data_IF_989566314864
#
_entry.id   IF_989566314864
#
_cell.length_a   1.000
_cell.length_b   1.000
_cell.length_c   1.000
_cell.angle_alpha   90.00
_cell.angle_beta   90.00
_cell.angle_gamma   90.00
#
_symmetry.space_group_name_H-M   'P 1'
#
loop_
_entity.id
_entity.type
_entity.pdbx_description
1 polymer ?
#
# COMPACT_ATOMS: atom_id res chain seq x y z
N UNK A 1 -1.15 25.58 -19.37
CA UNK A 1 -1.50 24.11 -18.91
C UNK A 1 -0.60 23.61 -17.45
N UNK A 2 0.21 24.46 -17.06
CA UNK A 2 0.91 23.89 -15.44
C UNK A 2 -0.28 24.55 -14.45
N UNK A 3 -0.82 24.80 -14.39
CA UNK A 3 -1.97 25.09 -13.23
C UNK A 3 -3.37 24.66 -13.32
N UNK A 4 -3.74 23.50 -14.16
CA UNK A 4 -4.43 22.11 -13.83
C UNK A 4 -3.56 21.11 -12.96
N UNK A 5 -3.07 20.92 -14.03
CA UNK A 5 -2.16 20.16 -13.27
C UNK A 5 -1.65 20.06 -11.76
N UNK A 6 -1.33 21.22 -11.95
CA UNK A 6 -1.16 20.96 -10.26
C UNK A 6 -2.24 21.03 -8.99
N UNK A 7 -3.13 21.57 -9.66
CA UNK A 7 -4.70 21.66 -9.16
C UNK A 7 -5.29 19.88 -8.78
N UNK A 8 -4.91 19.15 -10.24
CA UNK A 8 -5.35 17.91 -10.02
C UNK A 8 -4.48 16.84 -8.63
N UNK A 9 -2.96 17.85 -8.66
CA UNK A 9 -2.33 16.82 -7.92
C UNK A 9 -2.20 17.03 -6.94
N UNK A 10 -2.95 18.15 -6.29
CA UNK A 10 -3.55 19.02 -5.23
C UNK A 10 -4.50 17.65 -4.33
N UNK A 11 -4.75 17.78 -5.33
CA UNK A 11 -6.72 16.91 -4.73
C UNK A 11 -6.53 15.51 -4.90
N UNK A 12 -5.86 15.13 -6.18
CA UNK A 12 -5.49 13.48 -6.32
C UNK A 12 -4.60 12.61 -5.37
N UNK A 13 -3.53 13.38 -5.07
CA UNK A 13 -2.54 13.02 -4.48
C UNK A 13 -3.12 12.55 -2.96
N UNK A 14 -3.57 13.94 -2.33
CA UNK A 14 -4.69 13.04 -0.84
C UNK A 14 -5.29 12.20 -0.97
N UNK A 15 -6.09 12.46 -2.11
CA UNK A 15 -7.10 11.20 -1.62
C UNK A 15 -6.93 9.60 -2.47
N UNK A 16 -5.37 9.35 -3.09
CA UNK A 16 -5.01 8.22 -3.37
C UNK A 16 -4.11 7.95 -1.82
N UNK A 17 -3.32 8.98 -1.18
CA UNK A 17 -2.76 8.48 -0.08
C UNK A 17 -3.73 8.10 1.05
N UNK A 18 -5.28 8.67 0.90
CA UNK A 18 -6.17 8.28 2.29
C UNK A 18 -6.57 6.97 1.93
N UNK A 19 -6.72 6.84 0.44
CA UNK A 19 -7.40 5.57 -0.11
C UNK A 19 -6.73 4.11 0.66
N UNK A 20 -5.56 4.39 0.02
CA UNK A 20 -3.82 3.64 0.70
C UNK A 20 -4.01 3.36 2.12
N UNK A 21 -4.57 4.79 3.17
CA UNK A 21 -4.31 4.23 4.26
C UNK A 21 -5.68 3.72 5.21
N UNK A 22 -6.70 4.23 3.76
CA UNK A 22 -7.77 2.94 4.59
C UNK A 22 -7.65 1.32 4.26
N UNK A 23 -7.26 1.67 3.40
CA UNK A 23 -6.97 -0.24 2.93
C UNK A 23 -6.44 -1.22 3.91
N UNK A 24 -5.32 0.02 3.87
CA UNK A 24 -4.12 -0.80 4.94
C UNK A 24 -4.47 -1.02 6.29
N UNK A 25 -5.69 -0.44 6.49
CA UNK A 25 -6.51 -0.01 8.28
C UNK A 25 -6.90 -1.64 8.17
N UNK A 26 -7.97 -1.58 7.00
CA UNK A 26 -8.86 -2.64 6.64
C UNK A 26 -7.57 -4.25 6.85
N UNK A 27 -7.13 -4.11 6.02
CA UNK A 27 -5.75 -5.22 6.26
C UNK A 27 -5.00 -5.29 7.22
N UNK A 28 -4.55 -4.06 8.06
CA UNK A 28 -4.05 -4.90 9.40
C UNK A 28 -5.12 -5.17 10.27
N UNK A 29 -6.48 -4.80 10.34
CA UNK A 29 -7.40 -5.30 10.78
C UNK A 29 -7.54 -6.68 10.74
N UNK A 30 -7.49 -7.21 9.46
CA UNK A 30 -7.71 -8.86 8.58
C UNK A 30 -6.64 -9.79 9.15
N UNK A 31 -5.63 -9.59 9.24
CA UNK A 31 -4.05 -9.77 9.68
C UNK A 31 -3.94 -9.63 10.67
N UNK A 32 -4.26 -9.02 11.31
CA UNK A 32 -3.99 -8.97 12.81
C UNK A 32 -5.09 -9.70 13.24
N UNK A 33 -6.43 -10.20 13.05
CA UNK A 33 -7.22 -10.64 13.63
C UNK A 33 -6.76 -12.72 13.25
N UNK A 34 -6.29 -12.75 11.78
CA UNK A 34 -6.12 -14.05 11.44
C UNK A 34 -4.91 -14.62 12.26
N UNK A 35 -3.76 -13.58 12.84
CA UNK A 35 -2.78 -13.95 13.36
C UNK A 35 -3.27 -13.91 14.49
N UNK A 36 -4.08 -13.34 15.12
CA UNK A 36 -4.64 -13.87 16.55
C UNK A 36 -5.19 -15.71 16.55
N UNK A 37 -6.21 -15.85 15.43
CA UNK A 37 -6.90 -16.88 15.56
C UNK A 37 -5.76 -17.82 15.33
N UNK A 38 -4.91 -17.88 14.45
CA UNK A 38 -3.81 -18.92 14.15
C UNK A 38 -2.65 -19.07 15.28
N UNK A 39 -2.63 -18.06 16.39
CA UNK A 39 -1.65 -18.31 17.43
C UNK A 39 -2.83 -18.98 18.72
N UNK A 40 -4.05 -18.91 18.35
CA UNK A 40 -4.90 -19.42 19.62
C UNK A 40 -4.93 -20.76 19.28
N UNK A 41 -5.32 -20.64 17.96
CA UNK A 41 -5.93 -22.32 17.54
C UNK A 41 -5.32 -22.83 17.02
N UNK A 42 -3.74 -22.56 16.19
CA UNK A 42 -2.64 -23.12 15.58
C UNK A 42 -3.70 -23.85 14.84
N UNK A 43 -4.35 -23.50 13.70
CA UNK A 43 -5.74 -24.23 12.82
C UNK A 43 -4.90 -23.54 11.49
N UNK A 44 -4.03 -23.00 11.26
CA UNK A 44 -3.32 -22.85 10.06
C UNK A 44 -2.99 -23.84 9.24
N UNK A 45 -3.01 -24.32 8.11
CA UNK A 45 -2.66 -25.11 7.43
C UNK A 45 -1.37 -25.64 7.02
N UNK A 46 -0.75 -24.75 7.21
CA UNK A 46 1.12 -24.40 6.87
C UNK A 46 1.62 -23.62 7.55
N UNK A 47 3.24 -23.59 7.77
CA UNK A 47 3.47 -22.85 8.48
C UNK A 47 3.98 -21.31 7.78
N UNK A 48 4.03 -22.11 6.08
CA UNK A 48 4.31 -20.84 5.01
C UNK A 48 2.65 -19.72 5.09
N UNK A 49 1.09 -20.46 5.11
CA UNK A 49 0.23 -19.78 5.28
C UNK A 49 0.41 -18.73 6.53
N UNK A 50 0.85 -19.14 7.51
CA UNK A 50 0.71 -18.08 8.97
C UNK A 50 1.88 -17.24 9.02
N UNK A 51 3.31 -17.43 8.34
CA UNK A 51 3.87 -16.10 7.90
C UNK A 51 3.55 -15.28 6.87
N UNK A 52 2.86 -15.56 5.96
CA UNK A 52 2.84 -14.66 4.67
C UNK A 52 1.44 -13.95 5.20
N UNK A 53 0.64 -14.31 6.03
CA UNK A 53 -0.60 -13.63 6.75
C UNK A 53 0.50 -12.43 7.62
N UNK A 54 1.52 -12.73 8.39
CA UNK A 54 2.09 -12.11 9.57
C UNK A 54 3.20 -10.61 8.56
N UNK A 55 3.47 -11.42 7.59
CA UNK A 55 3.92 -10.05 6.55
C UNK A 55 3.12 -9.31 5.74
N UNK A 56 2.00 -10.06 5.76
CA UNK A 56 0.48 -8.72 5.18
C UNK A 56 0.20 -7.98 6.82
N UNK A 57 1.03 -8.38 7.95
CA UNK A 57 0.46 -7.28 8.92
C UNK A 57 1.29 -6.37 9.03
N UNK A 58 2.77 -7.25 9.17
CA UNK A 58 3.78 -6.13 8.73
C UNK A 58 3.64 -4.88 7.62
N UNK A 59 3.50 -5.21 6.76
CA UNK A 59 3.39 -4.65 5.24
C UNK A 59 2.41 -3.36 5.33
N UNK A 60 0.85 -4.18 6.22
CA UNK A 60 -0.32 -2.85 6.20
C UNK A 60 0.50 -2.18 7.10
N UNK A 61 0.75 -2.18 8.35
CA UNK A 61 1.48 -1.27 9.32
C UNK A 61 2.76 -0.40 8.96
N UNK A 62 3.02 -1.14 7.74
CA UNK A 62 3.78 0.16 7.35
C UNK A 62 3.12 0.86 6.08
N UNK A 63 2.53 0.54 6.10
CA UNK A 63 1.70 1.81 4.43
C UNK A 63 1.07 2.57 5.67
N UNK A 64 0.11 2.14 6.62
CA UNK A 64 -0.35 3.24 7.53
C UNK A 64 0.31 4.10 8.20
N UNK A 65 1.79 3.98 8.87
CA UNK A 65 2.67 4.78 9.24
C UNK A 65 3.16 5.55 8.34
N UNK A 66 3.70 5.08 6.86
CA UNK A 66 4.45 5.94 6.03
C UNK A 66 3.22 6.45 4.95
N UNK A 67 2.26 5.85 4.55
CA UNK A 67 1.61 7.14 3.90
C UNK A 67 0.57 7.86 4.87
N UNK A 68 0.08 8.06 5.68
CA UNK A 68 -0.13 9.07 6.74
C UNK A 68 0.96 10.43 7.09
N UNK A 69 2.37 9.57 7.26
CA UNK A 69 3.37 10.48 6.91
C UNK A 69 3.63 11.28 6.45
N UNK A 70 3.47 10.87 5.05
CA UNK A 70 3.45 11.36 3.77
C UNK A 70 2.22 12.36 3.57
N UNK A 71 0.87 12.00 3.69
CA UNK A 71 0.11 12.71 3.58
C UNK A 71 -0.28 14.12 4.89
N UNK A 72 0.24 13.64 5.99
CA UNK A 72 0.14 14.70 7.15
C UNK A 72 1.89 15.97 6.23
N UNK A 73 2.44 15.65 5.71
CA UNK A 73 3.85 16.16 5.43
C UNK A 73 3.19 17.43 4.14
N UNK A 74 2.53 16.46 3.56
CA UNK A 74 2.03 17.12 2.15
C UNK A 74 0.92 18.07 2.62
N UNK A 75 0.00 17.97 3.63
CA UNK A 75 -0.73 19.07 4.11
C UNK A 75 -0.05 20.15 4.70
N UNK A 76 0.99 20.28 5.31
CA UNK A 76 1.21 20.64 6.29
C UNK A 76 2.52 22.10 5.27
N UNK A 77 3.15 21.14 4.70
CA UNK A 77 4.19 21.90 3.96
C UNK A 77 4.55 21.64 1.98
N UNK A 78 3.71 22.47 1.76
CA UNK A 78 3.51 22.62 0.32
C UNK A 78 4.67 24.01 0.08
N UNK A 79 5.46 23.98 1.06
CA UNK A 79 6.71 24.58 -0.02
C UNK A 79 7.77 24.93 0.56
N UNK A 80 8.19 23.27 0.45
CA UNK A 80 9.44 22.82 0.18
C UNK A 80 9.89 22.20 1.72
N UNK A 81 9.79 21.10 2.23
CA UNK A 81 10.67 20.51 2.80
C UNK A 81 11.52 19.31 2.07
N UNK A 82 13.10 18.57 2.58
CA UNK A 82 13.17 17.73 1.90
C UNK A 82 11.94 16.56 1.58
N UNK A 83 11.35 16.14 2.92
CA UNK A 83 10.95 15.05 2.89
C UNK A 83 9.60 15.21 2.24
N UNK A 84 9.36 16.26 2.05
CA UNK A 84 7.98 16.71 1.12
C UNK A 84 8.60 16.76 -0.17
N UNK A 85 9.63 16.45 -0.98
CA UNK A 85 9.96 16.32 -2.25
C UNK A 85 9.54 14.96 -3.19
N UNK A 86 9.65 15.22 -4.67
CA UNK A 86 9.03 13.91 -5.11
C UNK A 86 10.29 12.95 -4.39
N UNK A 87 11.27 12.63 -4.40
CA UNK A 87 12.32 12.01 -4.12
C UNK A 87 12.12 10.84 -3.09
N UNK A 88 11.99 12.02 -2.07
CA UNK A 88 11.14 11.50 -0.44
C UNK A 88 9.92 10.28 -1.01
N UNK A 89 9.14 10.67 -1.44
CA UNK A 89 7.84 10.21 -2.08
C UNK A 89 7.78 8.85 -2.50
N UNK A 90 9.06 9.26 -3.62
CA UNK A 90 9.83 7.83 -4.68
C UNK A 90 9.98 6.50 -4.26
N UNK A 91 10.79 7.11 -2.79
CA UNK A 91 12.00 6.38 -1.53
C UNK A 91 10.47 5.47 -1.21
N UNK A 92 9.94 5.99 -0.47
CA UNK A 92 8.92 5.21 0.37
C UNK A 92 8.23 4.66 -0.50
N UNK A 93 7.08 5.23 -1.29
CA UNK A 93 6.13 4.52 -2.60
C UNK A 93 6.95 3.20 -3.74
N UNK A 94 8.11 3.57 -3.52
CA UNK A 94 8.95 2.35 -3.83
C UNK A 94 9.14 1.27 -3.17
N UNK A 95 9.49 1.85 -2.07
CA UNK A 95 9.67 0.52 -1.21
C UNK A 95 8.13 -0.27 -0.57
N UNK A 96 7.22 0.44 -0.35
CA UNK A 96 5.88 -0.21 -0.03
C UNK A 96 5.02 -0.84 -1.32
N UNK A 97 5.55 -0.85 -2.25
CA UNK A 97 5.90 -1.19 -3.98
C UNK A 97 5.75 -2.20 -3.89
N UNK A 98 6.90 -2.86 -3.46
CA UNK A 98 8.02 -4.13 -3.23
C UNK A 98 7.08 -4.63 -2.21
N UNK A 99 6.78 -4.19 -1.27
CA UNK A 99 6.26 -4.76 0.25
C UNK A 99 5.05 -5.12 -0.44
N UNK A 100 4.09 -4.59 -0.84
CA UNK A 100 2.73 -4.89 -1.50
C UNK A 100 3.19 -5.91 -2.46
N UNK A 101 3.63 -5.90 -3.50
CA UNK A 101 3.76 -6.94 -4.43
C UNK A 101 4.98 -8.44 -3.88
N UNK A 102 5.55 -8.52 -3.32
CA UNK A 102 5.77 -9.69 -1.62
C UNK A 102 4.67 -10.32 -1.32
N UNK A 103 3.79 -8.90 -0.64
CA UNK A 103 2.68 -9.60 0.03
C UNK A 103 1.21 -10.42 -0.83
N UNK A 104 0.93 -9.66 -1.85
CA UNK A 104 0.00 -9.76 -2.74
C UNK A 104 0.17 -11.41 -3.54
N UNK A 105 1.83 -11.05 -4.33
CA UNK A 105 2.01 -12.55 -4.57
C UNK A 105 2.03 -13.33 -4.03
N UNK A 106 2.73 -13.64 -2.52
CA UNK A 106 2.71 -14.38 -1.59
C UNK A 106 1.34 -15.35 -1.62
N UNK A 107 0.53 -14.20 -0.98
CA UNK A 107 -1.14 -14.65 -0.49
C UNK A 107 -1.76 -15.59 -1.62
N UNK A 108 -1.53 -14.85 -2.97
CA UNK A 108 -1.94 -15.51 -4.15
C UNK A 108 -1.33 -16.90 -4.29
N UNK A 109 -0.08 -17.08 -4.55
CA UNK A 109 0.23 -18.32 -4.39
C UNK A 109 -0.21 -18.85 -3.06
N UNK A 110 -0.29 -18.60 -2.07
CA UNK A 110 -0.88 -19.68 -0.78
C UNK A 110 -2.41 -19.99 -0.70
N UNK A 111 -3.01 -19.23 -1.79
CA UNK A 111 -4.58 -19.56 -2.02
C UNK A 111 -4.57 -20.45 -2.59
N UNK A 112 -3.65 -20.08 -4.24
CA UNK A 112 -3.66 -20.93 -5.51
C UNK A 112 -4.54 -19.53 -6.45
N UNK A 113 -4.32 -18.37 -6.27
CA UNK A 113 -5.42 -17.91 -6.81
C UNK A 113 -6.81 -17.05 -6.97
N UNK A 114 -7.60 -17.36 -5.37
CA UNK A 114 -8.80 -16.86 -4.53
C UNK A 114 -9.14 -18.42 -4.22
N UNK A 115 -9.90 -18.43 -3.46
CA UNK A 115 -10.95 -19.68 -2.89
C UNK A 115 -12.16 -19.67 -3.27
N UNK A 116 -12.36 -21.22 -3.47
CA UNK A 116 -13.75 -21.22 -2.93
C UNK A 116 -14.61 -21.51 -2.04
N UNK A 117 -15.12 -20.88 -0.67
CA UNK A 117 -15.40 -21.26 0.49
C UNK A 117 -16.41 -21.69 0.49
N UNK A 118 -17.57 -22.25 -0.59
CA UNK A 118 -18.23 -23.44 -0.53
C UNK A 118 -17.90 -24.66 -0.93
N UNK A 119 -16.57 -24.77 -1.77
CA UNK A 119 -16.02 -25.91 -1.46
C UNK A 119 -15.12 -26.64 -1.09
N UNK A 120 -13.96 -25.33 -0.54
CA UNK A 120 -12.73 -25.50 0.23
C UNK A 120 -13.21 -25.68 1.54
N UNK A 121 -13.25 -26.65 2.32
CA UNK A 121 -12.87 -26.58 3.63
C UNK A 121 -11.41 -26.72 4.31
N UNK A 122 -10.52 -26.85 3.48
CA UNK A 122 -8.89 -26.83 3.67
C UNK A 122 -8.36 -25.35 4.63
N UNK A 123 -9.05 -24.52 3.87
CA UNK A 123 -8.95 -23.69 5.00
C UNK A 123 -9.47 -22.83 6.25
N UNK A 124 -8.94 -23.06 7.12
CA UNK A 124 -9.57 -22.30 8.06
C UNK A 124 -9.67 -20.61 7.87
N UNK A 125 -10.90 -20.00 8.13
CA UNK A 125 -11.27 -18.61 7.82
C UNK A 125 -11.20 -18.28 6.16
N UNK A 126 -11.30 -19.38 5.57
CA UNK A 126 -11.52 -19.02 3.90
C UNK A 126 -11.62 -17.44 3.41
N UNK A 127 -12.86 -17.49 3.92
CA UNK A 127 -13.46 -15.15 3.52
C UNK A 127 -12.29 -14.83 3.69
N UNK A 128 -12.05 -14.66 5.33
CA UNK A 128 -11.13 -13.68 5.61
C UNK A 128 -9.38 -13.82 4.99
N UNK A 129 -9.06 -15.21 4.27
CA UNK A 129 -7.62 -15.23 3.66
C UNK A 129 -8.42 -14.71 1.91
N UNK A 130 -9.45 -14.84 1.55
CA UNK A 130 -9.97 -14.76 0.30
C UNK A 130 -10.09 -13.23 0.42
N UNK A 131 -10.24 -12.02 1.49
CA UNK A 131 -10.65 -11.03 1.30
C UNK A 131 -8.72 -10.59 1.65
N UNK A 132 -8.41 -10.97 2.16
CA UNK A 132 -6.39 -10.71 2.14
C UNK A 132 -5.87 -10.51 1.10
N UNK A 133 -5.97 -11.45 -0.10
CA UNK A 133 -5.40 -11.43 -0.87
C UNK A 133 -6.32 -10.11 -1.80
N UNK A 134 -7.05 -10.10 -2.08
CA UNK A 134 -8.34 -9.04 -2.98
C UNK A 134 -7.21 -7.76 -2.04
N UNK A 135 -7.62 -7.19 -1.22
CA UNK A 135 -7.15 -6.12 -0.96
C UNK A 135 -5.55 -5.47 -0.73
N UNK A 136 -4.73 -6.97 -0.89
CA UNK A 136 -3.34 -6.86 -0.92
C UNK A 136 -3.27 -6.47 -2.53
N UNK A 137 -4.04 -7.02 -3.49
CA UNK A 137 -4.21 -6.49 -4.74
C UNK A 137 -4.58 -5.18 -4.74
N UNK A 138 -5.61 -4.67 -4.22
CA UNK A 138 -5.63 -3.30 -4.34
C UNK A 138 -4.74 -1.90 -3.80
N UNK A 139 -4.23 -2.57 -2.88
CA UNK A 139 -2.95 -1.66 -1.97
C UNK A 139 -2.00 -1.52 -3.34
N UNK A 140 -1.65 -2.54 -3.73
CA UNK A 140 -0.81 -2.70 -4.50
C UNK A 140 -0.47 -1.83 -5.85
N UNK A 141 -2.51 -1.56 -6.52
CA UNK A 141 -2.38 -1.22 -8.10
C UNK A 141 -2.70 0.72 -7.24
N UNK A 142 -3.24 0.63 -6.09
CA UNK A 142 -3.17 2.09 -5.94
C UNK A 142 -1.42 2.69 -5.36
N UNK A 143 -0.84 2.01 -4.97
CA UNK A 143 0.73 2.39 -4.86
C UNK A 143 1.44 2.79 -6.36
N UNK A 144 1.01 1.03 -7.39
CA UNK A 144 1.61 1.49 -8.39
C UNK A 144 0.99 2.74 -9.20
N UNK A 145 -0.34 3.27 -9.33
CA UNK A 145 -0.51 4.56 -9.62
C UNK A 145 0.11 5.69 -8.57
N UNK A 146 0.42 5.67 -7.35
CA UNK A 146 0.48 7.00 -6.51
C UNK A 146 1.76 6.91 -7.40
N UNK A 147 3.18 5.65 -7.55
CA UNK A 147 4.28 6.07 -8.18
C UNK A 147 4.16 6.63 -9.45
N UNK A 148 3.25 6.38 -10.35
CA UNK A 148 3.06 6.60 -11.66
C UNK A 148 3.02 8.28 -12.01
N UNK A 149 1.97 8.19 -10.91
CA UNK A 149 1.69 10.26 -10.21
C UNK A 149 3.09 10.84 -10.01
N UNK A 150 3.40 10.13 -9.14
CA UNK A 150 4.97 11.30 -8.36
C UNK A 150 6.26 10.66 -9.62
N UNK A 151 6.21 9.83 -9.99
CA UNK A 151 7.11 9.73 -11.02
C UNK A 151 6.98 10.71 -13.08
N UNK A 152 6.07 11.05 -13.08
CA UNK A 152 5.39 12.11 -13.74
C UNK A 152 5.81 13.45 -13.05
N UNK A 153 5.30 13.53 -12.21
CA UNK A 153 5.77 15.13 -11.36
C UNK A 153 7.19 14.85 -11.61
N UNK A 154 7.84 14.28 -11.00
CA UNK A 154 9.85 14.08 -11.02
C UNK A 154 10.37 14.55 -12.38
N UNK A 155 9.80 13.66 -13.43
CA UNK A 155 10.19 14.24 -14.65
C UNK A 155 9.73 15.77 -15.15
N UNK A 156 8.57 15.81 -14.72
CA UNK A 156 8.11 17.28 -15.07
C UNK A 156 8.82 18.61 -14.46
N UNK A 157 9.18 18.37 -13.28
CA UNK A 157 10.02 18.84 -12.27
C UNK A 157 11.38 19.14 -13.03
N UNK A 158 11.75 17.87 -13.61
CA UNK A 158 13.45 17.40 -13.36
C UNK A 158 13.42 18.64 -15.04
N UNK A 159 12.67 18.51 -16.08
CA UNK A 159 12.61 19.45 -17.10
C UNK A 159 12.74 20.59 -16.92
N UNK A 160 12.15 21.19 -16.23
CA UNK A 160 11.96 22.51 -15.53
C UNK A 160 12.90 23.31 -15.29
N UNK A 161 13.92 22.38 -14.44
CA UNK A 161 15.27 22.62 -13.79
C UNK A 161 15.11 22.83 -12.25
N UNK A 162 14.18 22.31 -11.80
CA UNK A 162 14.12 22.46 -10.24
C UNK A 162 14.30 21.10 -10.07
N UNK A 163 14.62 19.87 -10.60
CA UNK A 163 15.00 18.42 -10.63
C UNK A 163 14.29 17.80 -9.77
N UNK A 164 14.78 16.24 -9.24
CA UNK A 164 13.89 15.83 -7.59
C UNK A 164 13.65 16.09 -6.75
N UNK A 165 14.82 17.20 -6.07
CA UNK A 165 14.00 18.02 -4.69
C UNK A 165 12.88 18.82 -4.69
N UNK A 166 12.14 19.08 -6.23
CA UNK A 166 11.25 19.91 -6.32
C UNK A 166 10.26 19.78 -4.94
N UNK A 167 9.21 20.45 -5.09
CA UNK A 167 7.48 20.25 -4.51
C UNK A 167 6.85 19.38 -5.67
N UNK A 168 6.06 18.36 -4.74
CA UNK A 168 5.23 17.89 -5.71
C UNK A 168 3.83 18.59 -6.25
N UNK A 169 3.71 20.09 -5.89
CA UNK A 169 3.03 21.27 -6.41
C UNK A 169 3.44 22.80 -6.49
#
# INVERSE_FOLDING_TARGET
MTRDVNTHVRRGHPITLGLMILFAIIELSLSAWLTSKFNHFHNYRTLSERDRVRFTLFTSTWTVVWAALLLILFAHSATGSMLTSVLAHLVVLGFTWLLWTAAAAAVTDMLGGGLNCKLEDAFAYCNQLNALEAFAWIEWLLCTFAIIVVLWRGISSARSGNGYRGSLV
#
